data_IF_869564988674
#
_entry.id   IF_869564988674
#
_cell.length_a   1.000
_cell.length_b   1.000
_cell.length_c   1.000
_cell.angle_alpha   90.00
_cell.angle_beta   90.00
_cell.angle_gamma   90.00
#
_symmetry.space_group_name_H-M   'P 1'
#
loop_
_entity.id
_entity.type
_entity.pdbx_description
1 polymer ?
#
# COMPACT_ATOMS: atom_id res chain seq x y z
N UNK A 1 16.56 26.85 25.12
CA UNK A 1 16.13 27.10 23.74
C UNK A 1 14.44 27.48 23.77
N UNK A 2 14.48 28.36 23.03
CA UNK A 2 13.25 28.92 22.53
C UNK A 2 12.01 28.68 22.36
N UNK A 3 10.97 29.16 23.11
CA UNK A 3 9.36 28.82 23.02
C UNK A 3 8.58 29.31 22.15
N UNK A 4 8.04 29.34 21.17
CA UNK A 4 7.42 30.40 20.26
C UNK A 4 5.70 30.82 21.19
N UNK A 5 5.51 31.93 21.12
CA UNK A 5 4.38 32.96 21.76
C UNK A 5 3.61 32.71 20.46
N UNK A 6 2.10 32.62 20.91
CA UNK A 6 0.84 32.21 20.84
C UNK A 6 0.48 33.91 20.45
N UNK A 7 0.17 33.94 18.93
CA UNK A 7 -0.74 35.24 18.00
C UNK A 7 -2.24 35.48 18.90
N UNK A 8 -2.81 36.33 19.56
CA UNK A 8 -3.94 36.25 19.98
C UNK A 8 -4.30 37.43 19.01
N UNK A 9 -5.54 36.86 18.49
CA UNK A 9 -6.43 37.90 17.63
C UNK A 9 -7.10 38.83 17.88
N UNK A 10 -6.85 40.29 17.92
CA UNK A 10 -7.98 41.07 18.44
C UNK A 10 -9.70 41.27 18.01
N UNK A 11 -10.18 40.68 19.14
CA UNK A 11 -11.85 40.65 18.69
C UNK A 11 -12.22 42.43 18.70
N UNK A 12 -12.82 42.78 17.81
CA UNK A 12 -13.84 43.47 17.70
C UNK A 12 -15.23 43.41 19.47
N UNK A 13 -14.68 44.53 20.01
CA UNK A 13 -15.53 45.29 20.87
C UNK A 13 -16.88 45.75 20.06
N UNK A 14 -18.22 45.36 20.23
CA UNK A 14 -19.58 46.33 20.05
C UNK A 14 -19.70 47.19 21.41
N UNK A 15 -20.14 48.35 21.14
CA UNK A 15 -20.94 48.67 22.77
C UNK A 15 -22.67 48.57 22.44
N UNK A 16 -22.65 47.88 23.61
CA UNK A 16 -24.38 47.39 24.07
C UNK A 16 -24.88 48.55 23.54
N UNK A 17 -26.06 47.91 22.50
CA UNK A 17 -27.53 49.24 22.30
C UNK A 17 -28.12 49.31 23.47
N UNK A 18 -29.28 50.46 23.27
CA UNK A 18 -30.16 50.91 24.55
C UNK A 18 -31.05 49.60 25.00
N UNK A 19 -31.80 49.92 26.00
CA UNK A 19 -32.28 48.91 26.71
C UNK A 19 -33.91 49.14 25.93
N UNK A 20 -34.64 47.90 25.83
CA UNK A 20 -36.19 47.95 25.21
C UNK A 20 -36.93 48.49 26.57
N UNK A 21 -37.52 49.07 25.89
CA UNK A 21 -38.85 49.59 27.03
C UNK A 21 -40.23 48.96 26.72
N UNK A 22 -40.74 48.14 27.29
CA UNK A 22 -42.27 47.66 27.33
C UNK A 22 -43.53 48.58 27.82
N UNK A 23 -44.52 48.76 26.80
CA UNK A 23 -45.66 49.62 27.41
C UNK A 23 -46.56 49.27 28.18
N UNK A 24 -47.39 50.39 28.77
CA UNK A 24 -48.94 49.99 29.53
C UNK A 24 -49.21 49.28 30.99
N UNK A 25 -49.57 51.06 31.35
CA UNK A 25 -50.62 50.80 31.78
C UNK A 25 -50.94 52.29 32.10
N UNK A 26 -52.79 52.13 31.88
CA UNK A 26 -53.52 53.36 31.39
C UNK A 26 -54.11 53.80 32.95
N UNK A 27 -54.45 54.92 33.27
CA UNK A 27 -55.17 55.71 33.97
C UNK A 27 -55.95 56.72 33.71
N UNK A 28 -57.39 56.73 33.76
CA UNK A 28 -58.44 57.59 33.28
C UNK A 28 -58.76 58.59 34.35
N UNK A 29 -58.69 60.35 33.89
CA UNK A 29 -59.76 60.92 34.41
C UNK A 29 -60.19 61.85 33.71
N UNK A 30 -61.10 62.44 33.89
CA UNK A 30 -62.19 63.57 32.74
C UNK A 30 -61.92 64.77 32.80
N UNK A 31 -62.02 65.15 31.86
CA UNK A 31 -63.36 66.58 32.26
C UNK A 31 -62.89 68.00 31.41
N UNK A 32 -63.78 68.79 31.00
CA UNK A 32 -63.69 70.12 30.54
C UNK A 32 -62.49 71.14 29.16
N UNK A 33 -63.61 71.80 28.55
CA UNK A 33 -63.48 72.70 27.53
C UNK A 33 -63.65 73.81 28.31
N UNK A 34 -62.95 74.96 28.22
CA UNK A 34 -63.05 76.08 26.84
C UNK A 34 -61.80 76.83 26.30
N UNK A 35 -61.35 77.40 25.30
CA UNK A 35 -60.90 78.82 25.27
C UNK A 35 -59.57 78.47 24.76
N UNK A 36 -59.28 78.83 23.10
CA UNK A 36 -58.24 79.59 22.61
C UNK A 36 -57.40 80.69 23.44
N UNK A 37 -56.16 80.39 23.16
CA UNK A 37 -55.05 81.51 22.17
C UNK A 37 -54.74 81.13 21.34
N UNK A 38 -54.63 81.78 20.69
CA UNK A 38 -53.49 81.84 19.08
C UNK A 38 -52.38 81.59 19.20
N UNK A 39 -51.45 80.77 19.05
CA UNK A 39 -50.17 81.19 19.02
C UNK A 39 -49.26 80.84 17.72
N UNK A 40 -49.28 81.20 16.38
CA UNK A 40 -48.07 81.78 15.49
C UNK A 40 -47.38 80.19 14.91
N UNK A 41 -47.86 79.89 13.58
CA UNK A 41 -47.08 79.12 12.35
C UNK A 41 -45.32 79.28 12.80
N UNK A 42 -44.69 78.22 12.51
CA UNK A 42 -43.15 77.84 11.76
C UNK A 42 -44.19 77.15 10.96
N UNK A 43 -44.29 77.61 9.51
CA UNK A 43 -43.68 77.00 8.49
C UNK A 43 -43.73 75.30 8.11
N UNK A 44 -44.58 74.51 7.70
CA UNK A 44 -44.42 73.24 7.85
C UNK A 44 -43.36 72.89 6.59
N UNK A 45 -42.10 72.66 6.49
CA UNK A 45 -41.52 72.43 5.63
C UNK A 45 -42.13 70.78 4.46
N UNK A 46 -42.00 71.15 3.69
CA UNK A 46 -42.70 70.20 2.48
C UNK A 46 -41.70 68.60 3.43
N UNK A 47 -42.60 67.88 3.56
CA UNK A 47 -42.16 66.08 3.39
C UNK A 47 -40.99 65.64 2.18
N UNK A 48 -40.26 65.56 3.08
CA UNK A 48 -38.71 65.32 1.56
C UNK A 48 -38.92 63.96 1.69
N UNK A 49 -38.98 63.13 0.39
CA UNK A 49 -39.66 61.75 -0.09
C UNK A 49 -38.64 61.35 0.40
N UNK A 50 -39.11 59.93 0.89
CA UNK A 50 -38.32 58.90 1.71
C UNK A 50 -37.73 58.47 0.29
N UNK A 51 -36.54 58.53 0.46
CA UNK A 51 -35.29 57.78 -0.80
C UNK A 51 -35.42 56.26 -0.62
N UNK A 52 -36.01 55.57 -1.13
CA UNK A 52 -36.08 54.02 -1.51
C UNK A 52 -34.18 53.53 -1.56
N UNK A 53 -34.46 52.57 -0.75
CA UNK A 53 -32.93 52.31 -0.47
C UNK A 53 -32.42 51.27 -1.90
N UNK A 54 -31.30 51.73 -2.28
CA UNK A 54 -30.79 51.30 -3.61
C UNK A 54 -30.94 49.50 -3.67
N UNK A 55 -31.52 49.06 -5.11
CA UNK A 55 -32.05 48.04 -5.07
C UNK A 55 -30.46 47.05 -4.65
N UNK A 56 -30.49 46.16 -3.83
CA UNK A 56 -29.13 44.56 -3.98
C UNK A 56 -28.79 44.21 -5.43
N UNK A 57 -27.74 43.95 -5.81
CA UNK A 57 -27.35 43.91 -6.57
C UNK A 57 -27.31 42.38 -6.49
N UNK A 58 -28.21 41.48 -7.17
CA UNK A 58 -28.46 40.49 -7.18
C UNK A 58 -26.96 39.37 -7.68
N UNK A 59 -26.75 38.32 -6.70
CA UNK A 59 -25.62 37.73 -6.90
C UNK A 59 -25.37 36.80 -8.21
N UNK A 60 -24.39 36.92 -8.97
CA UNK A 60 -24.21 36.49 -10.54
C UNK A 60 -23.94 34.89 -9.60
N UNK A 61 -25.35 33.95 -9.84
CA UNK A 61 -25.23 32.44 -9.39
C UNK A 61 -24.77 31.93 -10.22
N UNK A 62 -25.12 32.52 -11.56
CA UNK A 62 -24.88 31.67 -12.82
C UNK A 62 -23.47 31.42 -13.10
N UNK A 63 -22.19 32.72 -13.11
CA UNK A 63 -21.30 32.82 -13.13
C UNK A 63 -20.46 32.04 -12.01
N UNK A 64 -20.86 31.82 -11.17
CA UNK A 64 -20.35 31.19 -9.76
C UNK A 64 -20.11 29.62 -10.25
N UNK A 65 -21.34 29.28 -10.54
CA UNK A 65 -22.14 27.87 -10.93
C UNK A 65 -20.61 27.18 -11.95
N UNK A 66 -20.60 28.44 -13.37
CA UNK A 66 -19.48 28.43 -14.35
C UNK A 66 -18.22 27.56 -13.71
N UNK A 67 -17.73 28.75 -12.90
CA UNK A 67 -16.51 28.92 -12.37
C UNK A 67 -16.20 27.30 -11.09
N UNK A 68 -17.35 27.67 -10.90
CA UNK A 68 -17.09 25.88 -9.90
C UNK A 68 -17.07 24.85 -10.67
N UNK A 69 -17.75 24.57 -11.49
CA UNK A 69 -17.60 23.54 -12.61
C UNK A 69 -16.70 23.59 -13.05
N UNK A 70 -15.98 24.44 -13.71
CA UNK A 70 -14.59 24.53 -14.19
C UNK A 70 -13.42 23.76 -13.34
N UNK A 71 -13.28 24.47 -12.34
CA UNK A 71 -12.02 23.92 -10.67
C UNK A 71 -13.18 22.52 -10.62
N UNK A 72 -14.15 22.31 -10.46
CA UNK A 72 -14.38 20.60 -10.43
C UNK A 72 -13.42 20.21 -11.02
N UNK A 73 -13.98 20.30 -12.52
CA UNK A 73 -13.11 19.59 -13.80
C UNK A 73 -11.71 19.81 -13.28
N UNK A 74 -11.02 20.70 -13.34
CA UNK A 74 -9.84 21.27 -12.98
C UNK A 74 -9.34 19.80 -12.16
N UNK A 75 -9.98 19.90 -10.96
CA UNK A 75 -9.56 19.18 -9.67
C UNK A 75 -9.72 17.64 -9.91
N UNK A 76 -10.66 17.29 -11.00
CA UNK A 76 -10.62 15.69 -11.09
C UNK A 76 -9.48 15.58 -11.92
N UNK A 77 -9.25 16.46 -13.08
CA UNK A 77 -8.41 15.80 -14.16
C UNK A 77 -7.17 15.87 -12.87
N UNK A 78 -6.59 17.06 -12.03
CA UNK A 78 -5.80 16.82 -11.13
C UNK A 78 -5.70 15.22 -11.04
N UNK A 79 -6.80 14.94 -10.17
CA UNK A 79 -6.92 13.51 -9.45
C UNK A 79 -6.45 12.66 -10.28
N UNK A 80 -7.60 12.47 -11.59
CA UNK A 80 -7.32 11.59 -12.33
C UNK A 80 -5.82 11.25 -13.16
N UNK A 81 -4.97 12.44 -13.03
CA UNK A 81 -3.25 12.22 -13.66
C UNK A 81 -2.55 12.27 -12.03
N UNK A 82 -2.72 12.76 -10.57
CA UNK A 82 -2.13 11.74 -9.35
C UNK A 82 -1.96 9.85 -9.64
N UNK A 83 -3.57 9.99 -9.81
CA UNK A 83 -3.62 8.41 -9.80
C UNK A 83 -2.95 7.54 -10.76
N UNK A 84 -3.20 8.25 -11.96
CA UNK A 84 -2.70 7.34 -13.22
C UNK A 84 -0.82 7.32 -13.30
N UNK A 85 0.00 8.04 -12.16
CA UNK A 85 1.23 8.69 -11.86
C UNK A 85 1.43 7.52 -10.76
N UNK A 86 0.72 7.03 -10.02
CA UNK A 86 0.69 6.66 -8.49
C UNK A 86 0.30 4.66 -9.16
N UNK A 87 -0.32 4.57 -10.16
CA UNK A 87 -0.97 3.45 -10.72
C UNK A 87 0.81 2.86 -11.40
N UNK A 88 1.47 3.99 -12.26
CA UNK A 88 2.38 3.69 -13.09
C UNK A 88 4.06 3.24 -12.17
N UNK A 89 3.82 3.71 -11.22
CA UNK A 89 4.91 3.71 -9.66
C UNK A 89 4.58 2.70 -9.68
N UNK A 90 3.61 2.29 -8.76
CA UNK A 90 3.25 0.85 -8.36
C UNK A 90 3.49 -0.41 -9.30
N UNK A 91 2.93 -0.04 -10.67
CA UNK A 91 3.41 -1.41 -11.46
C UNK A 91 4.85 -1.29 -11.43
N UNK A 92 5.82 -0.87 -11.76
CA UNK A 92 7.06 -0.49 -11.60
C UNK A 92 7.85 -1.31 -10.03
N UNK A 93 7.14 -0.65 -9.66
CA UNK A 93 7.66 -1.28 -7.53
C UNK A 93 7.28 -2.87 -7.97
N UNK A 94 6.20 -3.15 -8.15
CA UNK A 94 5.72 -4.44 -8.10
C UNK A 94 6.45 -5.63 -9.66
N UNK A 95 6.35 -4.85 -10.38
CA UNK A 95 7.64 -5.35 -11.74
C UNK A 95 8.78 -5.91 -10.95
N UNK A 96 9.64 -5.33 -10.45
CA UNK A 96 10.62 -5.59 -9.33
C UNK A 96 10.11 -6.92 -8.17
N UNK A 97 9.15 -6.85 -7.31
CA UNK A 97 9.09 -7.36 -6.14
C UNK A 97 8.62 -8.78 -6.43
N UNK A 98 8.42 -8.80 -8.07
CA UNK A 98 7.67 -10.31 -8.48
C UNK A 98 8.63 -11.24 -8.70
N UNK A 99 9.82 -10.10 -9.22
CA UNK A 99 11.20 -10.89 -9.89
C UNK A 99 11.67 -11.07 -9.12
N UNK A 100 12.10 -10.74 -7.68
CA UNK A 100 12.52 -10.79 -6.61
C UNK A 100 11.67 -12.17 -5.82
N UNK A 101 10.50 -12.00 -5.78
CA UNK A 101 9.92 -12.93 -5.27
C UNK A 101 9.91 -14.66 -6.16
N UNK A 102 10.04 -14.28 -7.53
CA UNK A 102 10.47 -15.41 -8.60
C UNK A 102 11.52 -16.26 -8.16
N UNK A 103 12.63 -15.36 -7.93
CA UNK A 103 13.75 -16.16 -7.58
C UNK A 103 13.70 -16.60 -6.33
N UNK A 104 13.44 -16.23 -5.64
CA UNK A 104 12.95 -16.96 -3.98
C UNK A 104 12.14 -18.70 -3.60
N UNK A 105 11.12 -18.27 -5.10
CA UNK A 105 10.25 -19.38 -5.10
C UNK A 105 11.11 -20.44 -5.77
N UNK A 106 11.90 -20.57 -6.51
CA UNK A 106 12.89 -21.19 -7.61
C UNK A 106 13.62 -21.57 -6.90
N UNK A 107 14.24 -20.81 -6.08
CA UNK A 107 14.88 -21.63 -4.67
C UNK A 107 14.68 -22.48 -3.78
N UNK A 108 13.31 -22.26 -3.58
CA UNK A 108 12.54 -22.80 -2.32
C UNK A 108 12.68 -24.23 -3.03
N UNK A 109 11.80 -23.86 -4.15
CA UNK A 109 11.43 -25.37 -5.16
C UNK A 109 12.83 -26.09 -5.48
N UNK A 110 14.06 -25.41 -5.99
CA UNK A 110 14.27 -26.48 -6.03
C UNK A 110 15.21 -27.31 -4.66
N UNK A 111 15.19 -26.49 -3.59
CA UNK A 111 15.30 -27.24 -2.44
C UNK A 111 14.12 -27.92 -1.84
N UNK A 112 13.18 -28.16 -2.41
CA UNK A 112 12.04 -29.06 -2.52
C UNK A 112 11.99 -30.70 -2.99
N UNK A 113 12.91 -30.11 -4.08
CA UNK A 113 13.21 -31.36 -5.66
C UNK A 113 14.05 -32.24 -5.15
N UNK A 114 14.70 -31.24 -4.58
CA UNK A 114 16.43 -32.16 -4.36
C UNK A 114 15.75 -32.93 -2.81
N UNK A 115 15.15 -32.21 -1.78
CA UNK A 115 14.86 -33.07 -0.27
C UNK A 115 13.85 -34.49 -0.43
N UNK A 116 13.04 -34.06 -1.53
CA UNK A 116 11.52 -34.36 -1.56
C UNK A 116 11.50 -35.58 -2.62
N UNK A 117 11.26 -36.69 -1.92
CA UNK A 117 11.16 -38.15 -3.17
C UNK A 117 10.47 -39.21 -2.23
N UNK A 118 9.79 -40.02 -3.13
CA UNK A 118 8.98 -41.01 -2.98
C UNK A 118 9.18 -42.21 -3.72
N UNK A 119 9.20 -43.52 -3.13
CA UNK A 119 9.82 -45.00 -4.07
C UNK A 119 8.83 -45.08 -4.87
N UNK A 120 7.82 -44.91 -4.97
CA UNK A 120 6.80 -45.12 -6.24
C UNK A 120 7.42 -43.92 -7.51
N UNK A 121 8.02 -43.08 -7.12
CA UNK A 121 8.18 -41.98 -8.26
C UNK A 121 9.76 -41.64 -8.36
N UNK A 122 10.31 -42.21 -7.74
CA UNK A 122 11.98 -42.13 -7.48
C UNK A 122 12.60 -41.12 -9.00
N UNK A 123 11.64 -41.75 -10.51
CA UNK A 123 12.66 -41.09 -11.43
C UNK A 123 11.87 -40.12 -11.95
N UNK A 124 10.65 -39.79 -11.02
CA UNK A 124 10.17 -38.56 -11.74
C UNK A 124 10.81 -37.37 -10.83
N UNK A 125 11.14 -37.69 -9.44
CA UNK A 125 11.43 -37.26 -8.69
C UNK A 125 12.97 -36.37 -8.88
N UNK A 126 13.82 -37.62 -9.06
CA UNK A 126 15.05 -37.48 -9.36
C UNK A 126 15.14 -36.22 -10.73
N UNK A 127 14.48 -36.79 -11.66
CA UNK A 127 14.30 -35.83 -13.46
C UNK A 127 13.99 -34.67 -13.07
N UNK A 128 12.89 -34.22 -11.98
CA UNK A 128 12.42 -33.20 -12.01
C UNK A 128 13.24 -32.10 -11.02
N UNK A 129 13.90 -32.46 -10.02
CA UNK A 129 15.37 -31.96 -9.23
C UNK A 129 16.22 -31.49 -10.54
N UNK A 130 16.98 -32.29 -11.55
CA UNK A 130 17.75 -32.29 -12.33
C UNK A 130 17.11 -31.37 -13.81
N UNK A 131 15.77 -31.50 -13.93
CA UNK A 131 15.34 -30.24 -14.93
C UNK A 131 15.63 -28.81 -14.47
N UNK A 132 14.96 -28.80 -13.01
CA UNK A 132 14.96 -27.67 -12.86
C UNK A 132 16.25 -26.72 -12.05
N UNK A 133 17.54 -27.83 -12.25
CA UNK A 133 19.14 -26.78 -12.63
C UNK A 133 19.61 -26.95 -13.62
N UNK A 134 20.67 -25.70 -13.45
CA UNK A 134 21.47 -25.38 -15.06
C UNK A 134 22.46 -25.36 -14.68
N UNK A 135 23.70 -24.71 -15.52
CA UNK A 135 24.97 -24.46 -15.10
C UNK A 135 25.68 -25.50 -14.26
N UNK A 136 26.17 -25.03 -13.12
CA UNK A 136 27.23 -26.23 -12.85
C UNK A 136 27.03 -27.53 -11.86
N UNK A 137 26.15 -27.06 -11.27
CA UNK A 137 25.15 -27.70 -10.83
C UNK A 137 24.32 -28.90 -11.31
N UNK A 138 24.09 -28.71 -12.79
CA UNK A 138 23.51 -29.42 -13.35
C UNK A 138 24.47 -30.69 -14.18
N UNK A 139 25.86 -29.62 -14.67
CA UNK A 139 27.21 -30.25 -15.11
C UNK A 139 27.70 -31.68 -13.29
N UNK A 140 27.74 -31.38 -12.98
CA UNK A 140 28.11 -32.18 -11.56
C UNK A 140 26.80 -33.40 -11.52
N UNK A 141 25.70 -32.79 -11.25
CA UNK A 141 24.52 -34.26 -11.69
C UNK A 141 24.41 -35.13 -12.56
N UNK A 142 24.70 -34.09 -13.91
CA UNK A 142 24.79 -35.11 -15.10
C UNK A 142 26.07 -35.38 -15.19
N UNK A 143 27.12 -35.76 -14.59
CA UNK A 143 28.55 -36.47 -14.72
C UNK A 143 28.14 -37.73 -14.39
N UNK A 144 29.14 -38.32 -15.41
CA UNK A 144 29.75 -39.91 -14.77
C UNK A 144 28.14 -40.62 -14.17
N UNK A 145 26.80 -40.88 -15.02
CA UNK A 145 25.60 -41.39 -14.94
C UNK A 145 25.58 -41.38 -12.94
N UNK A 146 25.54 -39.98 -12.50
CA UNK A 146 25.05 -39.65 -10.98
C UNK A 146 23.33 -39.69 -11.23
N UNK A 147 22.97 -39.11 -12.31
CA UNK A 147 21.22 -39.59 -12.09
C UNK A 147 20.99 -40.90 -11.73
N UNK A 148 21.76 -42.01 -12.53
CA UNK A 148 21.45 -43.15 -12.66
C UNK A 148 21.49 -43.36 -11.03
N UNK A 149 22.88 -43.35 -10.61
CA UNK A 149 23.40 -43.76 -9.12
C UNK A 149 22.51 -43.19 -7.92
N UNK A 150 22.03 -41.62 -8.42
CA UNK A 150 21.09 -41.40 -6.93
C UNK A 150 19.37 -42.21 -7.43
N UNK A 151 19.12 -42.64 -8.50
CA UNK A 151 17.99 -43.04 -8.19
C UNK A 151 18.13 -44.50 -7.72
N UNK A 152 19.54 -45.20 -7.85
CA UNK A 152 19.76 -46.55 -7.52
C UNK A 152 20.11 -46.21 -5.25
N UNK A 153 20.32 -45.36 -5.38
CA UNK A 153 20.54 -44.80 -3.96
C UNK A 153 19.14 -44.62 -3.24
N UNK A 154 18.43 -44.06 -3.86
CA UNK A 154 17.30 -43.72 -3.50
C UNK A 154 16.20 -45.11 -3.41
N UNK A 155 16.32 -45.83 -4.08
CA UNK A 155 15.18 -47.26 -4.25
C UNK A 155 16.44 -48.30 -3.55
N UNK A 156 17.76 -47.81 -2.91
CA UNK A 156 18.39 -49.11 -1.81
C UNK A 156 17.73 -48.87 -0.64
N UNK A 157 17.73 -47.58 -0.06
CA UNK A 157 17.18 -46.77 0.99
C UNK A 157 16.04 -47.13 1.48
N UNK A 158 14.99 -47.55 0.61
CA UNK A 158 13.56 -47.97 1.01
C UNK A 158 12.70 -47.19 1.83
N UNK A 159 13.38 -45.84 1.24
CA UNK A 159 12.58 -44.18 2.29
C UNK A 159 11.65 -43.51 1.46
N UNK A 160 11.04 -43.02 2.05
CA UNK A 160 10.44 -41.77 1.77
C UNK A 160 11.07 -40.41 2.29
N UNK A 161 10.98 -39.12 1.94
CA UNK A 161 11.37 -37.76 2.28
C UNK A 161 10.74 -36.79 1.91
N UNK A 162 10.31 -36.02 2.93
CA UNK A 162 9.74 -34.97 3.23
C UNK A 162 10.43 -33.82 3.48
N UNK A 163 10.41 -32.40 2.49
CA UNK A 163 11.00 -31.12 2.86
C UNK A 163 10.15 -30.12 3.33
N UNK A 164 10.23 -29.29 4.09
CA UNK A 164 9.20 -28.52 4.58
C UNK A 164 10.55 -27.03 4.54
N UNK A 165 9.92 -25.95 4.01
CA UNK A 165 10.82 -24.91 4.22
C UNK A 165 9.79 -23.98 5.26
N UNK A 166 11.31 -23.43 6.26
CA UNK A 166 10.89 -22.57 7.10
C UNK A 166 10.65 -21.49 7.21
N UNK A 167 11.84 -21.10 5.82
CA UNK A 167 11.86 -19.58 5.73
C UNK A 167 12.88 -19.69 4.51
N UNK A 168 12.46 -18.71 3.54
CA UNK A 168 13.66 -18.32 2.47
C UNK A 168 13.65 -16.72 2.27
N UNK A 169 14.92 -15.98 1.54
CA UNK A 169 15.12 -14.97 1.82
C UNK A 169 16.28 -14.23 0.66
N UNK A 170 16.13 -14.03 -0.23
CA UNK A 170 17.16 -13.00 -1.08
C UNK A 170 17.78 -12.13 -0.13
N UNK A 171 19.13 -12.81 -0.48
CA UNK A 171 20.36 -12.05 0.45
C UNK A 171 21.05 -10.65 -1.02
N UNK A 172 20.48 -11.51 -2.76
CA UNK A 172 21.03 -10.25 -3.42
C UNK A 172 21.11 -10.61 -4.96
N UNK A 173 20.92 -9.74 -5.79
CA UNK A 173 20.97 -9.96 -7.23
C UNK A 173 22.71 -9.43 -7.60
N UNK A 174 23.15 -10.52 -8.67
CA UNK A 174 23.81 -9.81 -9.33
C UNK A 174 23.47 -9.65 -10.94
N UNK A 175 23.49 -8.30 -10.83
CA UNK A 175 22.82 -8.10 -12.34
C UNK A 175 23.89 -7.76 -13.98
N UNK A 176 24.97 -8.62 -13.55
CA UNK A 176 26.56 -8.76 -14.45
C UNK A 176 25.60 -10.31 -14.63
N UNK A 177 25.45 -10.98 -14.00
CA UNK A 177 25.41 -12.75 -14.42
C UNK A 177 23.79 -13.17 -14.42
N UNK A 178 23.19 -12.37 -14.00
CA UNK A 178 21.29 -12.43 -13.45
C UNK A 178 21.36 -13.91 -12.87
N UNK A 179 22.23 -13.44 -11.41
CA UNK A 179 22.42 -14.46 -10.87
C UNK A 179 21.88 -13.97 -8.96
N UNK A 180 20.71 -14.57 -8.61
CA UNK A 180 20.44 -14.11 -7.46
C UNK A 180 20.61 -15.50 -6.29
N UNK A 181 21.25 -14.43 -4.81
CA UNK A 181 21.93 -15.70 -4.34
C UNK A 181 20.59 -15.72 -2.96
N UNK A 182 19.85 -16.57 -2.72
CA UNK A 182 18.63 -16.83 -2.00
C UNK A 182 19.33 -18.27 -0.92
N UNK A 183 19.25 -17.53 0.80
CA UNK A 183 19.22 -18.38 1.92
C UNK A 183 17.75 -19.23 2.08
N UNK A 184 17.73 -20.22 1.97
CA UNK A 184 16.55 -21.36 2.34
C UNK A 184 17.19 -21.90 3.30
N UNK A 185 16.14 -22.21 4.18
CA UNK A 185 15.90 -22.88 5.83
C UNK A 185 14.74 -24.09 5.22
N UNK A 186 15.25 -25.21 5.66
CA UNK A 186 14.37 -26.48 5.17
C UNK A 186 15.02 -27.76 6.55
N UNK A 187 13.45 -27.97 6.78
CA UNK A 187 13.47 -29.27 7.52
C UNK A 187 13.18 -30.90 7.18
N UNK A 188 13.72 -31.23 6.95
CA UNK A 188 13.40 -32.58 6.08
C UNK A 188 13.43 -33.72 6.81
N UNK A 189 12.40 -34.59 6.72
CA UNK A 189 12.03 -35.77 7.59
C UNK A 189 11.74 -36.82 6.08
N UNK A 190 12.39 -37.78 6.97
CA UNK A 190 12.48 -39.25 6.14
C UNK A 190 11.73 -40.18 6.81
N UNK A 191 10.77 -40.72 6.51
CA UNK A 191 9.95 -41.86 6.48
C UNK A 191 10.70 -43.09 6.26
N UNK A 192 10.50 -43.62 7.06
CA UNK A 192 10.69 -45.78 6.25
C UNK A 192 9.57 -46.45 5.26
N UNK A 193 9.58 -47.70 4.62
CA UNK A 193 8.59 -47.82 4.37
C UNK A 193 7.31 -48.23 5.21
N UNK A 194 7.37 -48.55 6.26
CA UNK A 194 6.15 -48.62 7.05
C UNK A 194 6.15 -47.39 7.36
N UNK A 195 6.34 -46.23 6.89
CA UNK A 195 5.50 -44.56 7.55
C UNK A 195 6.10 -44.22 8.69
N UNK A 196 7.16 -45.12 9.18
CA UNK A 196 7.48 -44.50 10.73
C UNK A 196 8.66 -43.45 10.48
N UNK A 197 8.39 -42.08 11.04
CA UNK A 197 8.99 -40.59 10.71
C UNK A 197 10.25 -40.83 11.28
N UNK A 198 11.17 -40.40 10.86
CA UNK A 198 12.65 -40.11 11.62
C UNK A 198 12.58 -38.70 12.23
N UNK A 199 13.57 -38.60 13.08
CA UNK A 199 13.76 -36.95 13.61
C UNK A 199 13.88 -36.33 12.47
N UNK A 200 13.47 -35.25 12.40
CA UNK A 200 13.20 -34.19 11.16
C UNK A 200 14.70 -33.56 11.28
N UNK A 201 15.94 -33.31 10.26
CA UNK A 201 17.29 -32.56 10.37
C UNK A 201 17.04 -31.34 9.63
N UNK A 202 17.10 -29.97 10.36
CA UNK A 202 17.41 -28.85 9.81
C UNK A 202 18.86 -28.47 8.82
N UNK A 203 18.31 -28.03 7.71
CA UNK A 203 19.50 -27.84 6.76
C UNK A 203 19.04 -26.50 6.60
N UNK A 204 20.47 -25.69 6.55
CA UNK A 204 20.39 -23.85 5.75
C UNK A 204 21.68 -24.19 4.63
N UNK A 205 20.69 -23.80 3.30
CA UNK A 205 21.44 -23.90 1.94
C UNK A 205 21.40 -22.23 1.57
N UNK A 206 22.23 -22.00 0.74
CA UNK A 206 22.80 -20.66 -0.07
C UNK A 206 22.52 -21.47 -1.21
N UNK A 207 21.20 -21.00 -2.22
CA UNK A 207 21.14 -21.34 -3.29
C UNK A 207 21.23 -19.93 -3.97
N UNK A 208 22.12 -20.39 -5.71
CA UNK A 208 22.14 -19.43 -6.61
C UNK A 208 20.98 -20.07 -7.48
N UNK A 209 20.66 -19.05 -8.26
CA UNK A 209 19.26 -18.94 -9.19
C UNK A 209 19.93 -17.72 -9.96
N UNK A 210 20.12 -18.47 -11.17
CA UNK A 210 20.24 -18.31 -12.49
C UNK A 210 18.89 -18.01 -13.60
N UNK A 211 18.55 -17.06 -13.89
CA UNK A 211 17.78 -16.28 -14.79
C UNK A 211 17.83 -16.21 -16.31
N UNK A 212 17.59 -16.73 -17.34
CA UNK A 212 18.33 -17.05 -18.63
C UNK A 212 17.75 -15.75 -19.29
N UNK A 213 18.13 -15.87 -20.66
CA UNK A 213 17.27 -14.74 -21.60
C UNK A 213 15.85 -15.04 -22.14
N UNK A 214 15.41 -16.05 -21.51
CA UNK A 214 14.21 -16.00 -22.00
C UNK A 214 12.92 -16.40 -20.71
N UNK A 215 14.08 -15.45 -19.42
CA UNK A 215 13.21 -15.39 -18.40
C UNK A 215 12.97 -16.48 -17.01
N UNK A 216 13.75 -17.51 -17.55
CA UNK A 216 13.06 -18.69 -16.88
C UNK A 216 14.33 -18.80 -15.73
N UNK A 217 14.07 -19.00 -14.57
CA UNK A 217 15.10 -19.63 -13.90
C UNK A 217 15.13 -21.05 -13.42
N UNK A 218 16.30 -21.26 -12.89
CA UNK A 218 16.84 -22.59 -12.72
C UNK A 218 17.76 -22.56 -11.41
N UNK A 219 17.89 -23.11 -10.38
CA UNK A 219 18.96 -23.75 -9.56
C UNK A 219 20.54 -23.67 -10.26
N UNK A 220 21.49 -22.94 -10.07
CA UNK A 220 22.56 -22.42 -11.41
C UNK A 220 23.35 -23.28 -10.19
N UNK A 221 23.59 -23.10 -8.78
CA UNK A 221 24.72 -23.47 -7.79
C UNK A 221 24.30 -23.63 -6.33
N UNK A 222 24.64 -24.74 -5.78
CA UNK A 222 24.49 -24.78 -4.41
C UNK A 222 25.32 -24.56 -3.31
N UNK A 223 25.29 -24.19 -2.26
CA UNK A 223 26.44 -23.76 -0.97
C UNK A 223 25.96 -24.07 0.32
N UNK A 224 26.95 -24.60 1.17
CA UNK A 224 26.42 -24.38 2.49
C UNK A 224 26.58 -23.50 3.12
N UNK A 225 25.87 -22.77 3.74
CA UNK A 225 26.45 -21.09 4.42
C UNK A 225 27.68 -21.43 5.23
N UNK A 226 28.01 -22.66 5.82
CA UNK A 226 28.89 -23.00 7.30
C UNK A 226 29.40 -23.87 6.27
N UNK A 227 30.01 -23.54 5.34
CA UNK A 227 30.95 -24.52 4.49
C UNK A 227 31.25 -25.92 4.98
N UNK A 228 29.85 -27.00 5.16
CA UNK A 228 30.26 -28.21 4.50
C UNK A 228 30.84 -28.90 3.77
N UNK A 229 31.99 -29.49 3.30
CA UNK A 229 32.19 -30.41 2.58
C UNK A 229 31.77 -31.95 2.13
#
# INVERSE_FOLDING_TARGET
MASPTPRVRRRASRAAGPAKVEPSAAATIALDAPAEPKQKTPTRAKTLKTVKPPPRRRPNRVLVGWISFAAALLAIGALAAGVTVLVVQQRHAQAGQDRDQRFVDTATQTVVNMFSYKQDNIDESVNRFYNGTSGPLRGMLGANNNIENLKALFRSTNATSEAVINGAALEGIDAVTDNASVLVSVRVTVADIDGVHKPSMPYRLRVIVHEDEQGHMTGYDLKYPDGGN
#
